data_IF_468908687632
#
_entry.id   IF_468908687632
#
_cell.length_a   1.000
_cell.length_b   1.000
_cell.length_c   1.000
_cell.angle_alpha   90.00
_cell.angle_beta   90.00
_cell.angle_gamma   90.00
#
_symmetry.space_group_name_H-M   'P 1'
#
loop_
_entity.id
_entity.type
_entity.pdbx_description
1 polymer ?
#
# COMPACT_ATOMS: atom_id res chain seq x y z
N UNK A 1 -2.60 -4.09 -19.29
CA UNK A 1 -2.33 -2.77 -18.32
C UNK A 1 -2.83 -3.21 -16.57
N UNK A 2 -4.19 -3.73 -16.81
CA UNK A 2 -4.77 -4.30 -15.68
C UNK A 2 -3.71 -5.38 -14.76
N UNK A 3 -3.19 -6.11 -15.76
CA UNK A 3 -2.36 -7.68 -15.45
C UNK A 3 -0.86 -6.96 -14.63
N UNK A 4 -0.55 -6.08 -15.12
CA UNK A 4 0.68 -5.18 -14.37
C UNK A 4 0.42 -4.39 -13.49
N UNK A 5 -0.33 -3.89 -12.97
CA UNK A 5 -1.26 -3.82 -11.79
C UNK A 5 -1.40 -4.75 -10.38
N UNK A 6 -2.06 -5.27 -11.25
CA UNK A 6 -2.29 -6.62 -10.09
C UNK A 6 -1.29 -7.31 -9.59
N UNK A 7 -0.44 -7.41 -10.56
CA UNK A 7 0.92 -7.96 -10.19
C UNK A 7 1.83 -7.61 -9.49
N UNK A 8 2.20 -6.34 -9.42
CA UNK A 8 2.62 -5.43 -8.50
C UNK A 8 2.13 -5.31 -7.06
N UNK A 9 0.37 -5.02 -7.21
CA UNK A 9 -0.53 -4.46 -6.11
C UNK A 9 -0.27 -6.21 -5.37
N UNK A 10 -0.04 -7.05 -5.98
CA UNK A 10 -0.08 -8.57 -5.01
C UNK A 10 1.27 -8.90 -4.55
N UNK A 11 2.10 -8.51 -5.10
CA UNK A 11 3.89 -8.81 -4.89
C UNK A 11 3.70 -7.91 -3.88
N UNK A 12 3.53 -6.79 -3.81
CA UNK A 12 3.85 -5.29 -2.84
C UNK A 12 2.89 -6.67 -1.59
N UNK A 13 1.49 -6.33 -1.17
CA UNK A 13 0.85 -7.13 -0.37
C UNK A 13 1.50 -8.48 0.01
N UNK A 14 2.15 -9.36 -0.69
CA UNK A 14 2.49 -10.69 -0.52
C UNK A 14 3.98 -10.37 0.62
N UNK A 15 4.78 -9.27 0.09
CA UNK A 15 5.87 -9.04 0.92
C UNK A 15 5.16 -8.89 2.38
N UNK A 16 4.20 -7.60 2.81
CA UNK A 16 3.82 -7.46 3.91
C UNK A 16 2.93 -8.45 4.84
N UNK A 17 2.33 -9.80 4.23
CA UNK A 17 1.73 -11.03 4.70
C UNK A 17 2.78 -11.79 4.93
N UNK A 18 3.97 -12.10 4.18
CA UNK A 18 4.90 -13.05 4.43
C UNK A 18 6.10 -12.49 5.34
N UNK A 19 6.23 -10.77 5.72
CA UNK A 19 7.17 -9.94 6.51
C UNK A 19 6.69 -10.95 8.23
N UNK A 20 8.13 -10.92 9.05
CA UNK A 20 7.89 -11.51 10.33
C UNK A 20 7.20 -10.55 11.25
N UNK A 21 7.88 -9.39 10.99
CA UNK A 21 6.69 -8.28 11.52
C UNK A 21 6.65 -7.17 10.52
N UNK A 22 5.81 -5.64 10.94
CA UNK A 22 5.83 -4.36 10.50
C UNK A 22 6.37 -4.01 10.57
N UNK A 23 7.08 -3.32 10.50
CA UNK A 23 8.31 -1.75 10.63
C UNK A 23 7.94 -0.73 9.84
N UNK A 24 8.90 0.26 10.16
CA UNK A 24 8.50 1.03 8.99
C UNK A 24 9.92 1.29 7.69
N UNK A 25 10.68 0.47 7.98
CA UNK A 25 11.27 0.32 6.60
C UNK A 25 10.77 -0.80 5.40
N UNK A 26 9.63 -1.81 6.23
CA UNK A 26 8.72 -2.23 4.81
C UNK A 26 7.46 -1.40 4.60
N UNK A 27 7.38 -0.86 5.61
CA UNK A 27 5.83 0.47 5.14
C UNK A 27 6.86 1.35 4.27
N UNK A 28 7.70 1.66 3.99
CA UNK A 28 8.76 2.74 2.83
C UNK A 28 8.92 2.13 1.81
N UNK A 29 9.20 0.77 1.81
CA UNK A 29 9.43 0.14 0.95
C UNK A 29 8.06 -0.77 0.18
N UNK A 30 7.24 -0.62 0.85
CA UNK A 30 5.84 -1.01 0.18
C UNK A 30 5.11 0.29 -0.54
N UNK A 31 4.85 1.04 0.43
CA UNK A 31 4.92 2.58 -0.44
C UNK A 31 5.52 3.26 -1.95
N UNK A 32 6.90 2.72 -2.13
CA UNK A 32 8.01 3.23 -2.92
C UNK A 32 7.40 1.28 -3.72
N UNK A 33 6.67 0.72 -3.74
CA UNK A 33 6.56 -0.47 -4.73
C UNK A 33 4.89 -0.22 -5.19
N UNK A 34 4.18 0.32 -4.58
CA UNK A 34 2.76 0.73 -5.31
C UNK A 34 3.19 2.28 -5.75
N UNK A 35 3.76 3.14 -5.42
CA UNK A 35 4.27 4.22 -6.10
C UNK A 35 4.22 3.83 -8.18
N UNK A 36 5.30 2.62 -7.74
CA UNK A 36 6.10 2.38 -9.38
C UNK A 36 4.51 1.83 -10.13
N UNK A 37 4.21 0.63 -9.35
CA UNK A 37 3.19 0.04 -9.68
C UNK A 37 1.89 0.82 -10.64
N UNK A 38 1.53 2.49 -9.80
CA UNK A 38 0.19 3.29 -10.30
C UNK A 38 1.18 3.99 -11.50
N UNK A 39 2.30 4.58 -11.38
CA UNK A 39 2.89 5.28 -12.41
C UNK A 39 2.80 4.35 -13.51
N UNK A 40 3.01 2.84 -13.58
CA UNK A 40 3.05 1.93 -14.44
C UNK A 40 1.58 1.58 -15.07
N UNK A 41 0.42 2.24 -14.51
CA UNK A 41 -0.51 1.45 -14.62
C UNK A 41 -1.64 3.24 -15.19
N UNK A 42 -0.43 4.01 -15.69
CA UNK A 42 -0.95 5.69 -16.54
C UNK A 42 -1.65 6.65 -15.26
N UNK A 43 -1.46 6.42 -13.73
CA UNK A 43 -2.13 7.43 -12.54
C UNK A 43 -1.55 8.26 -13.02
N UNK A 44 -2.16 9.36 -12.97
CA UNK A 44 -1.70 10.78 -12.79
C UNK A 44 -0.86 10.79 -11.23
N UNK A 45 0.52 11.39 -11.63
CA UNK A 45 1.83 11.70 -10.83
C UNK A 45 1.34 12.53 -9.10
N UNK A 46 0.76 12.75 -9.55
CA UNK A 46 0.05 14.40 -8.45
C UNK A 46 -0.72 13.21 -7.77
N UNK A 47 -1.34 12.38 -7.93
CA UNK A 47 -2.21 11.41 -7.33
C UNK A 47 -1.89 10.58 -6.34
N UNK A 48 -0.74 10.36 -7.37
CA UNK A 48 0.24 9.08 -7.03
C UNK A 48 0.79 9.69 -5.51
N UNK A 49 1.61 10.65 -5.96
CA UNK A 49 2.20 11.02 -4.85
C UNK A 49 1.46 11.51 -3.27
N UNK A 50 0.43 11.91 -3.62
CA UNK A 50 -1.00 12.21 -2.75
C UNK A 50 -1.28 10.78 -2.32
N UNK A 51 -1.49 9.42 -2.44
CA UNK A 51 -1.74 8.66 -2.18
C UNK A 51 -0.65 7.63 -1.73
N UNK A 52 0.05 7.80 -2.45
CA UNK A 52 1.84 7.09 -1.31
C UNK A 52 1.81 7.44 -0.24
N UNK A 53 1.92 9.05 0.23
CA UNK A 53 1.38 9.97 1.54
C UNK A 53 1.00 9.49 2.00
N UNK A 54 -0.55 9.42 2.58
CA UNK A 54 -1.55 9.14 3.05
C UNK A 54 -1.47 7.57 3.68
N UNK A 55 -1.02 6.96 2.39
CA UNK A 55 -0.89 5.35 2.99
C UNK A 55 0.36 5.58 4.04
N UNK A 56 1.77 6.33 3.66
CA UNK A 56 2.87 6.15 4.77
C UNK A 56 2.46 6.88 6.06
N UNK A 57 1.49 7.63 6.00
CA UNK A 57 0.82 8.36 6.97
C UNK A 57 0.07 7.70 7.94
N UNK A 58 -0.86 6.91 7.78
CA UNK A 58 -2.07 5.82 8.31
C UNK A 58 -1.11 4.85 8.41
N UNK A 59 -0.15 4.25 7.53
CA UNK A 59 0.43 2.80 7.95
C UNK A 59 1.17 2.79 9.27
N UNK A 60 2.05 4.16 9.43
CA UNK A 60 2.86 4.97 10.91
C UNK A 60 1.57 5.21 11.87
N UNK A 61 0.94 5.85 11.71
CA UNK A 61 0.09 6.58 12.69
C UNK A 61 -1.11 5.95 13.63
N UNK A 62 -1.65 4.88 12.23
CA UNK A 62 -2.54 4.45 12.66
C UNK A 62 -2.72 2.79 13.84
N UNK A 63 -3.42 2.75 14.78
CA UNK A 63 -2.98 1.93 15.31
C UNK A 63 -3.65 0.88 15.16
N UNK A 64 -3.72 0.00 14.82
CA UNK A 64 -4.49 -1.31 14.31
C UNK A 64 -5.51 -1.58 14.67
N UNK A 65 -7.13 -1.54 14.52
CA UNK A 65 -8.41 -1.63 15.37
C UNK A 65 -8.28 -3.10 16.17
N UNK A 66 -8.59 -3.00 17.32
CA UNK A 66 -8.65 -4.16 18.03
C UNK A 66 -9.19 -5.36 17.45
N UNK A 67 -8.28 -6.74 17.45
CA UNK A 67 -8.50 -7.82 16.92
C UNK A 67 -8.14 -7.93 15.19
N UNK A 68 -7.57 -6.60 14.86
CA UNK A 68 -6.77 -6.42 13.21
C UNK A 68 -5.14 -7.07 13.62
N UNK A 69 -4.74 -7.54 12.73
CA UNK A 69 -2.55 -7.91 12.52
C UNK A 69 -2.44 -6.40 11.95
N UNK A 70 -1.55 -5.83 11.99
CA UNK A 70 -0.95 -4.64 11.82
C UNK A 70 -0.73 -5.06 10.30
N UNK A 71 -0.11 -6.18 9.48
CA UNK A 71 -0.72 -6.41 8.54
C UNK A 71 -2.04 -6.53 8.15
N UNK A 72 -2.68 -6.73 7.87
CA UNK A 72 -4.12 -6.72 7.50
C UNK A 72 -4.50 -5.12 7.67
N UNK A 73 -4.77 -4.45 8.40
CA UNK A 73 -4.83 -3.03 9.03
C UNK A 73 -3.89 -2.38 7.51
N UNK A 74 -2.77 -2.32 7.57
CA UNK A 74 -2.01 -1.95 5.99
C UNK A 74 -2.53 -2.18 4.61
N UNK A 75 -2.83 -3.27 4.84
CA UNK A 75 -3.88 -4.37 3.28
C UNK A 75 -4.68 -3.25 3.31
N UNK A 76 -5.70 -3.41 4.66
CA UNK A 76 -6.93 -2.34 4.34
C UNK A 76 -6.80 -0.94 4.16
N UNK A 77 -5.75 -0.39 4.54
CA UNK A 77 -5.18 1.00 3.85
C UNK A 77 -5.11 0.86 2.44
N UNK A 78 -4.42 -0.12 2.20
CA UNK A 78 -3.99 0.00 0.96
C UNK A 78 -5.11 -0.01 -0.04
N UNK A 79 -6.05 -0.79 0.37
CA UNK A 79 -7.32 -1.14 -0.79
C UNK A 79 -8.46 0.15 -0.62
N UNK A 80 -8.62 0.46 0.69
CA UNK A 80 -9.33 1.96 1.00
C UNK A 80 -8.56 3.15 0.02
N UNK A 81 -7.64 3.06 0.28
CA UNK A 81 -6.65 4.28 -0.61
C UNK A 81 -6.97 4.13 -2.08
N UNK A 82 -7.09 2.79 -2.63
CA UNK A 82 -6.91 2.68 -3.83
C UNK A 82 -8.07 2.45 -4.29
N UNK A 83 -9.27 2.26 -3.45
CA UNK A 83 -11.07 2.22 -3.54
C UNK A 83 -11.28 3.76 -3.84
N UNK A 84 -10.64 4.58 -3.38
CA UNK A 84 -10.85 6.35 -2.87
C UNK A 84 -10.81 7.13 -4.23
N UNK A 85 -9.52 5.85 -4.91
CA UNK A 85 -9.71 7.10 -6.59
C UNK A 85 -10.79 6.28 -7.43
N UNK A 86 -11.35 5.53 -7.87
CA UNK A 86 -11.80 4.84 -8.39
C UNK A 86 -13.56 5.52 -7.97
#
# INVERSE_FOLDING_TARGET
>A
MLDTLRTGLRAAIKKVVSAGGVDAELIKDLSRDVQRALLQADVDVKIVIAVTKRIEERATEEKPPPGLSRKDHIVKILYDEIAAML
#
